data_IF_140082553044
#
_entry.id   IF_140082553044
#
_cell.length_a   1.000
_cell.length_b   1.000
_cell.length_c   1.000
_cell.angle_alpha   90.00
_cell.angle_beta   90.00
_cell.angle_gamma   90.00
#
_symmetry.space_group_name_H-M   'P 1'
#
loop_
_entity.id
_entity.type
_entity.pdbx_description
1 polymer ?
#
# COMPACT_ATOMS: atom_id res chain seq x y z
N UNK A 1 -18.92 11.32 16.39
CA UNK A 1 -18.15 10.78 14.12
C UNK A 1 -16.95 10.89 14.49
N UNK A 2 -16.03 12.14 14.91
CA UNK A 2 -14.71 12.67 14.61
C UNK A 2 -13.67 11.74 15.62
N UNK A 3 -14.09 11.26 16.71
CA UNK A 3 -13.35 9.91 17.50
C UNK A 3 -13.16 8.96 17.62
N UNK A 4 -14.24 8.63 16.08
CA UNK A 4 -14.51 7.31 16.02
C UNK A 4 -14.11 7.09 14.48
N UNK A 5 -13.65 7.86 14.05
CA UNK A 5 -12.84 7.87 12.66
C UNK A 5 -11.15 8.35 13.37
N UNK A 6 -10.63 8.73 13.64
CA UNK A 6 -9.16 8.42 13.98
C UNK A 6 -8.90 7.10 14.69
N UNK A 7 -9.92 6.76 15.46
CA UNK A 7 -10.14 5.45 16.19
C UNK A 7 -9.66 4.22 14.90
N UNK A 8 -10.97 4.37 14.08
CA UNK A 8 -10.90 3.30 12.75
C UNK A 8 -9.71 3.44 11.99
N UNK A 9 -8.62 4.46 11.75
CA UNK A 9 -8.13 5.15 11.12
C UNK A 9 -6.53 4.28 11.63
N UNK A 10 -6.54 4.34 12.90
CA UNK A 10 -5.22 3.63 13.88
C UNK A 10 -5.74 2.02 13.47
N UNK A 11 -6.54 1.75 13.74
CA UNK A 11 -7.14 0.02 13.64
C UNK A 11 -7.07 -0.10 12.11
N UNK A 12 -7.63 -0.10 11.46
CA UNK A 12 -7.20 -0.25 10.01
C UNK A 12 -5.67 -0.37 9.43
N UNK A 13 -5.08 1.58 9.87
CA UNK A 13 -3.66 0.67 9.80
C UNK A 13 -2.64 -0.19 10.34
N UNK A 14 -3.25 -0.69 11.68
CA UNK A 14 -2.51 -1.51 12.17
C UNK A 14 -2.69 -2.90 11.95
N UNK A 15 -3.87 -2.91 10.89
CA UNK A 15 -4.09 -4.78 9.99
C UNK A 15 -3.44 -4.09 8.64
N UNK A 16 -3.44 -2.81 8.33
CA UNK A 16 -2.64 -2.82 7.19
C UNK A 16 -0.93 -3.17 7.38
N UNK A 17 -0.36 -3.21 8.48
CA UNK A 17 1.02 -3.07 8.82
C UNK A 17 1.17 -4.83 8.85
N UNK A 18 0.17 -5.27 8.88
CA UNK A 18 0.34 -6.91 9.27
C UNK A 18 0.62 -7.40 7.25
N UNK A 19 -0.44 -6.96 6.41
CA UNK A 19 -0.12 -7.11 5.85
C UNK A 19 1.38 -6.73 4.75
N UNK A 20 1.87 -5.44 5.00
CA UNK A 20 2.63 -4.52 4.97
C UNK A 20 4.10 -5.90 4.93
N UNK A 21 4.03 -6.19 6.43
CA UNK A 21 5.21 -6.74 7.13
C UNK A 21 5.58 -7.97 6.75
N UNK A 22 4.00 -8.77 6.63
CA UNK A 22 4.59 -9.72 6.27
C UNK A 22 4.36 -10.54 5.27
N UNK A 23 3.46 -9.35 3.79
CA UNK A 23 4.03 -9.27 2.72
C UNK A 23 4.62 -9.14 1.98
N UNK A 24 4.45 -7.60 1.48
CA UNK A 24 5.28 -6.54 0.71
C UNK A 24 6.74 -6.90 1.05
N UNK A 25 7.16 -6.95 2.29
CA UNK A 25 8.39 -7.11 2.78
C UNK A 25 9.17 -8.17 2.27
N UNK A 26 8.18 -8.92 2.35
CA UNK A 26 8.78 -10.61 1.82
C UNK A 26 8.84 -10.84 0.14
N UNK A 27 8.29 -9.90 -0.45
CA UNK A 27 8.50 -10.34 -1.51
C UNK A 27 9.74 -10.60 -2.24
N UNK A 28 10.57 -10.02 -2.52
CA UNK A 28 12.30 -9.77 -2.24
C UNK A 28 12.64 -11.92 -2.23
N UNK A 29 12.58 -11.91 -0.56
CA UNK A 29 12.95 -13.32 -0.14
C UNK A 29 12.00 -14.26 -1.12
N UNK A 30 11.03 -14.06 -1.04
CA UNK A 30 10.09 -15.13 -1.67
C UNK A 30 10.69 -15.06 -3.37
N UNK A 31 11.32 -14.30 -3.77
CA UNK A 31 12.16 -14.22 -5.24
C UNK A 31 13.38 -15.03 -5.28
N UNK A 32 14.09 -14.91 -4.24
CA UNK A 32 15.12 -15.63 -3.69
C UNK A 32 15.00 -17.58 -3.68
N UNK A 33 13.90 -17.79 -2.32
CA UNK A 33 13.90 -18.82 -2.37
C UNK A 33 13.08 -19.73 -3.51
N UNK A 34 12.61 -18.79 -4.78
CA UNK A 34 12.04 -19.65 -6.19
C UNK A 34 13.29 -19.73 -7.20
N UNK A 35 14.10 -19.48 -6.90
CA UNK A 35 15.56 -19.47 -7.28
C UNK A 35 16.20 -18.42 -8.95
N UNK A 36 15.24 -17.17 -8.28
CA UNK A 36 15.20 -15.76 -9.46
C UNK A 36 16.71 -15.11 -9.20
N UNK A 37 17.25 -15.30 -10.47
CA UNK A 37 18.13 -14.34 -10.80
C UNK A 37 18.24 -12.90 -9.48
N UNK A 38 19.49 -12.41 -9.49
CA UNK A 38 19.61 -10.60 -8.85
C UNK A 38 19.15 -9.80 -9.96
N UNK A 39 18.79 -9.87 -11.16
CA UNK A 39 18.20 -8.78 -11.85
C UNK A 39 16.93 -8.87 -11.92
N UNK A 40 16.38 -10.35 -12.20
CA UNK A 40 15.22 -11.04 -12.53
C UNK A 40 14.16 -10.34 -10.35
N UNK A 41 14.63 -10.25 -9.68
CA UNK A 41 14.47 -10.14 -8.34
C UNK A 41 14.25 -8.37 -8.58
N UNK A 42 15.35 -7.47 -8.85
CA UNK A 42 15.50 -6.28 -9.06
C UNK A 42 14.15 -5.61 -9.99
N UNK A 43 14.32 -6.43 -10.84
CA UNK A 43 12.91 -5.91 -11.88
C UNK A 43 11.46 -6.04 -11.38
N UNK A 44 11.48 -7.38 -10.37
CA UNK A 44 10.03 -7.37 -9.77
C UNK A 44 9.97 -6.56 -8.63
N UNK A 45 11.17 -5.98 -7.80
CA UNK A 45 10.82 -4.59 -6.99
C UNK A 45 10.45 -3.19 -7.74
N UNK A 46 11.36 -3.44 -9.41
CA UNK A 46 10.90 -1.96 -9.24
C UNK A 46 10.20 -1.83 -10.74
N UNK A 47 10.37 -2.62 -11.38
CA UNK A 47 8.82 -2.34 -12.65
C UNK A 47 7.46 -1.96 -11.79
N UNK A 48 6.66 -2.96 -11.10
CA UNK A 48 5.65 -2.76 -10.49
C UNK A 48 5.47 -1.60 -9.75
N UNK A 49 6.39 -0.83 -9.22
CA UNK A 49 6.67 0.56 -9.00
C UNK A 49 6.55 1.35 -10.27
N UNK A 50 7.20 1.45 -10.72
CA UNK A 50 7.35 2.50 -12.22
C UNK A 50 5.59 2.25 -12.61
N UNK A 51 5.50 1.30 -12.57
CA UNK A 51 3.93 0.91 -13.56
C UNK A 51 2.51 1.56 -12.34
N UNK A 52 2.86 1.50 -11.31
CA UNK A 52 2.03 2.08 -10.16
C UNK A 52 1.96 3.27 -9.87
N UNK A 53 3.31 4.28 -10.49
CA UNK A 53 3.68 5.50 -10.80
C UNK A 53 2.76 6.21 -11.56
N UNK A 54 2.99 5.38 -13.25
CA UNK A 54 1.99 5.54 -14.09
C UNK A 54 0.58 6.01 -13.57
N UNK A 55 -0.33 4.65 -13.22
CA UNK A 55 -1.32 4.75 -12.74
C UNK A 55 -1.52 5.50 -11.60
N UNK A 56 -0.59 5.89 -10.75
CA UNK A 56 -1.11 7.09 -9.22
C UNK A 56 -1.48 8.43 -10.36
N UNK A 57 -0.65 9.02 -11.21
CA UNK A 57 -1.24 10.36 -12.23
C UNK A 57 -2.72 9.96 -12.64
N UNK A 58 -3.00 8.94 -12.57
CA UNK A 58 -4.93 8.76 -13.14
C UNK A 58 -5.35 8.88 -11.64
N UNK A 59 -4.86 8.51 -10.70
CA UNK A 59 -6.06 8.03 -8.93
C UNK A 59 -7.20 8.84 -9.38
N UNK A 60 -7.29 10.50 -9.52
CA UNK A 60 -8.02 11.16 -8.90
C UNK A 60 -8.77 11.16 -10.58
N UNK A 61 -8.85 10.90 -11.51
CA UNK A 61 -9.93 10.23 -12.23
C UNK A 61 -10.34 9.10 -11.94
N UNK A 62 -10.34 7.94 -11.50
CA UNK A 62 -10.76 7.36 -10.79
C UNK A 62 -12.12 7.59 -9.87
N UNK A 63 -11.09 8.28 -8.61
CA UNK A 63 -11.93 9.19 -7.69
C UNK A 63 -13.12 9.58 -8.27
N UNK A 64 -13.23 10.53 -9.27
CA UNK A 64 -14.48 11.08 -9.59
C UNK A 64 -15.49 9.99 -10.45
N UNK A 65 -14.89 8.76 -10.71
CA UNK A 65 -15.99 8.08 -11.40
C UNK A 65 -16.43 7.41 -10.31
N UNK A 66 -16.01 6.94 -9.34
CA UNK A 66 -16.67 6.11 -8.58
C UNK A 66 -17.41 7.42 -7.45
N UNK A 67 -17.77 8.66 -7.56
CA UNK A 67 -18.35 9.58 -6.79
C UNK A 67 -18.42 9.34 -5.31
N UNK A 68 -16.90 8.83 -4.70
CA UNK A 68 -17.05 8.76 -3.05
C UNK A 68 -15.49 8.37 -2.99
N UNK A 69 -14.69 9.14 -2.71
CA UNK A 69 -13.13 8.29 -2.05
C UNK A 69 -12.94 7.03 -1.39
N UNK A 70 -14.37 6.90 -0.08
CA UNK A 70 -14.59 5.65 0.56
C UNK A 70 -14.56 5.02 0.23
N UNK A 71 -15.66 4.75 -1.06
CA UNK A 71 -15.96 3.70 -2.20
C UNK A 71 -14.96 3.24 -2.89
N UNK A 72 -14.06 4.12 -3.64
CA UNK A 72 -12.63 3.41 -4.43
C UNK A 72 -11.73 3.18 -3.53
N UNK A 73 -11.53 3.97 -2.46
CA UNK A 73 -10.46 3.18 -1.39
C UNK A 73 -10.50 2.04 -0.74
N UNK A 74 -12.32 1.68 -0.38
CA UNK A 74 -12.46 0.39 0.29
C UNK A 74 -12.65 -0.70 -1.35
N UNK A 75 -12.67 -0.79 -2.03
CA UNK A 75 -13.28 -1.11 -3.34
C UNK A 75 -11.49 -1.86 -3.95
N UNK A 76 -10.63 -0.49 -3.75
CA UNK A 76 -9.26 -1.05 -4.22
C UNK A 76 -8.58 -2.27 -2.77
N UNK A 77 -9.07 -1.77 -1.87
CA UNK A 77 -8.62 -2.70 -0.91
C UNK A 77 -9.12 -3.67 -0.88
N UNK A 78 -10.08 -4.53 -1.10
CA UNK A 78 -10.79 -5.47 -1.22
C UNK A 78 -9.90 -6.40 -2.31
N UNK A 79 -9.52 -5.63 -3.59
CA UNK A 79 -8.93 -6.02 -4.76
C UNK A 79 -7.49 -6.68 -4.09
N UNK A 80 -6.96 -5.89 -3.21
CA UNK A 80 -5.71 -6.25 -2.49
C UNK A 80 -5.73 -7.69 -1.81
N UNK A 81 -6.83 -7.30 -1.20
CA UNK A 81 -6.67 -9.12 -0.51
C UNK A 81 -6.88 -9.84 -1.32
N UNK A 82 -8.15 -10.19 -2.32
CA UNK A 82 -8.29 -11.13 -3.41
C UNK A 82 -6.67 -11.25 -3.59
N UNK A 83 -5.93 -10.33 -4.15
CA UNK A 83 -4.53 -10.31 -5.12
C UNK A 83 -3.30 -11.11 -4.33
N UNK A 84 -3.57 -10.70 -3.02
CA UNK A 84 -2.99 -11.69 -2.02
C UNK A 84 -3.35 -13.07 -1.43
N UNK A 85 -4.59 -13.50 -1.78
CA UNK A 85 -4.98 -15.34 -1.81
C UNK A 85 -4.68 -15.64 -3.11
N UNK A 86 -4.72 -14.91 -4.46
CA UNK A 86 -4.24 -15.30 -5.87
C UNK A 86 -2.79 -15.60 -5.30
N UNK A 87 -1.79 -14.88 -5.27
CA UNK A 87 -0.36 -14.79 -4.73
C UNK A 87 0.29 -16.64 -4.13
N UNK A 88 -1.02 -16.80 -2.99
CA UNK A 88 -1.01 -18.04 -2.55
C UNK A 88 -1.30 -19.49 -3.56
N UNK A 89 -2.12 -18.87 -4.59
CA UNK A 89 -2.05 -20.56 -5.69
C UNK A 89 -1.42 -20.02 -6.56
N UNK A 90 -0.90 -18.73 -6.81
CA UNK A 90 0.25 -18.72 -7.94
C UNK A 90 1.32 -19.57 -7.30
N UNK A 91 2.23 -19.38 -5.99
CA UNK A 91 3.18 -19.92 -5.52
C UNK A 91 3.12 -21.18 -4.97
N UNK A 92 1.71 -21.98 -5.34
CA UNK A 92 1.46 -23.25 -4.64
C UNK A 92 1.90 -24.18 -6.44
N UNK A 93 1.03 -23.79 -7.04
CA UNK A 93 0.84 -24.03 -8.68
C UNK A 93 2.10 -24.07 -9.91
N UNK A 94 2.53 -22.59 -9.36
CA UNK A 94 3.68 -23.00 -10.94
C UNK A 94 4.73 -21.87 -10.12
N UNK A 95 6.31 -22.33 -10.47
CA UNK A 95 7.39 -21.33 -10.13
C UNK A 95 7.95 -20.38 -11.10
N UNK A 96 6.50 -19.71 -12.23
CA UNK A 96 6.88 -18.81 -13.22
C UNK A 96 6.85 -17.46 -13.27
N UNK A 97 8.54 -17.13 -13.12
CA UNK A 97 8.59 -15.41 -13.00
C UNK A 97 7.71 -14.60 -13.32
N UNK A 98 7.39 -14.51 -14.51
CA UNK A 98 6.48 -14.10 -15.42
C UNK A 98 4.62 -13.56 -14.98
N UNK A 99 4.58 -14.87 -14.38
CA UNK A 99 3.07 -14.83 -13.70
C UNK A 99 3.52 -13.94 -12.51
N UNK A 100 4.30 -14.24 -11.84
CA UNK A 100 4.60 -13.65 -10.83
C UNK A 100 5.02 -12.01 -10.64
N UNK A 101 5.93 -11.68 -11.69
CA UNK A 101 5.80 -10.40 -12.04
C UNK A 101 4.47 -9.73 -12.85
N UNK A 102 3.80 -10.23 -13.43
CA UNK A 102 2.55 -9.59 -13.89
C UNK A 102 1.80 -9.03 -12.71
N UNK A 103 1.52 -10.23 -11.79
CA UNK A 103 0.65 -10.39 -10.30
C UNK A 103 1.27 -9.10 -10.01
N UNK A 104 2.49 -8.67 -9.67
CA UNK A 104 3.61 -7.98 -8.76
C UNK A 104 2.84 -6.05 -9.92
N UNK A 105 3.13 -6.26 -10.81
CA UNK A 105 2.29 -5.18 -11.61
C UNK A 105 1.05 -5.08 -11.47
N UNK A 106 0.49 -5.85 -11.39
CA UNK A 106 -0.84 -5.46 -11.08
C UNK A 106 -1.48 -5.02 -9.40
N UNK A 107 -0.64 -5.91 -8.99
CA UNK A 107 -0.85 -5.51 -7.42
C UNK A 107 -0.47 -3.99 -7.13
N UNK A 108 0.74 -3.83 -7.27
CA UNK A 108 1.30 -2.35 -6.63
C UNK A 108 0.61 -0.93 -7.79
N UNK A 109 0.05 -1.28 -9.06
CA UNK A 109 -0.34 -0.61 -9.74
C UNK A 109 -1.94 -0.42 -9.02
N UNK A 110 -2.91 -0.91 -8.41
CA UNK A 110 -3.55 -0.88 -7.54
C UNK A 110 -3.60 -0.12 -6.27
N UNK A 111 -2.40 -0.61 -5.57
CA UNK A 111 -2.20 0.46 -4.19
C UNK A 111 -1.73 1.59 -4.49
N UNK A 112 -0.85 1.83 -5.61
CA UNK A 112 -0.35 3.31 -5.87
C UNK A 112 -1.80 4.19 -6.19
N UNK A 113 -2.93 3.32 -6.81
CA UNK A 113 -3.63 3.98 -7.17
C UNK A 113 -5.09 4.78 -6.25
N UNK A 114 -4.86 3.55 -4.94
CA UNK A 114 -5.27 4.19 -3.72
C UNK A 114 -4.65 5.05 -3.42
N UNK A 115 -3.34 5.04 -2.99
CA UNK A 115 -2.60 5.93 -2.04
C UNK A 115 -3.21 8.00 -1.91
N UNK A 116 -2.75 8.33 -2.96
CA UNK A 116 -3.44 9.95 -3.06
C UNK A 116 -4.60 10.27 -2.49
N UNK A 117 -5.84 8.78 -3.34
CA UNK A 117 -7.28 9.42 -2.79
C UNK A 117 -6.98 8.79 -1.25
N UNK A 118 -6.64 8.25 -0.62
CA UNK A 118 -6.67 7.61 0.94
C UNK A 118 -6.08 9.14 1.40
N UNK A 119 -5.06 9.56 0.86
CA UNK A 119 -4.05 11.10 1.54
C UNK A 119 -5.71 11.98 2.26
N UNK A 120 -5.78 12.08 0.85
CA UNK A 120 -7.03 13.02 0.46
C UNK A 120 -8.55 13.15 1.47
N UNK A 121 -8.95 11.55 1.13
CA UNK A 121 -9.68 11.01 2.16
C UNK A 121 -9.13 11.55 3.51
N UNK A 122 -8.22 11.00 3.73
CA UNK A 122 -7.92 11.12 5.68
C UNK A 122 -8.02 12.93 5.30
N UNK A 123 -7.47 13.94 5.01
CA UNK A 123 -7.25 14.90 4.94
C UNK A 123 -8.65 15.95 5.17
N UNK A 124 -9.79 14.89 4.61
CA UNK A 124 -11.12 15.97 5.25
C UNK A 124 -11.20 15.29 6.57
N UNK A 125 -11.06 13.97 6.59
CA UNK A 125 -11.82 13.37 8.14
C UNK A 125 -10.50 13.75 9.68
N UNK A 126 -9.73 14.42 9.60
CA UNK A 126 -8.88 15.17 10.43
C UNK A 126 -8.25 16.59 10.13
N UNK A 127 -8.78 17.20 11.49
CA UNK A 127 -8.89 18.89 11.51
C UNK A 127 -7.17 19.04 11.38
N UNK A 128 -6.97 20.24 10.83
CA UNK A 128 -6.00 21.34 10.47
C UNK A 128 -4.69 21.02 11.70
N UNK A 129 -5.27 21.08 12.66
CA UNK A 129 -5.02 21.45 14.21
C UNK A 129 -4.36 20.55 14.62
N UNK A 130 -4.63 19.13 14.78
CA UNK A 130 -4.39 18.46 15.33
C UNK A 130 -3.73 17.20 14.01
N UNK A 131 -3.80 17.27 13.00
CA UNK A 131 -2.85 16.68 11.55
C UNK A 131 -1.77 16.19 12.19
N UNK A 132 -1.07 16.90 12.65
CA UNK A 132 0.55 16.35 12.92
C UNK A 132 0.57 15.42 13.51
N UNK A 133 -0.14 15.66 14.64
CA UNK A 133 -0.02 15.19 16.13
C UNK A 133 -0.13 13.65 15.79
N UNK A 134 -1.49 13.51 15.21
CA UNK A 134 -2.45 12.42 15.00
C UNK A 134 -1.19 11.40 13.55
N UNK A 135 -1.01 12.16 12.63
CA UNK A 135 0.03 11.34 11.92
C UNK A 135 0.64 10.63 12.13
N UNK A 136 1.86 11.50 13.47
CA UNK A 136 2.97 10.95 13.99
C UNK A 136 2.67 9.76 15.10
N UNK A 137 1.36 9.98 15.99
CA UNK A 137 0.87 8.63 16.43
C UNK A 137 0.74 7.85 15.90
N UNK A 138 -0.51 8.20 14.61
CA UNK A 138 -0.78 7.05 13.95
C UNK A 138 0.41 6.36 13.42
N UNK A 139 1.07 7.00 12.90
CA UNK A 139 3.01 6.14 12.00
C UNK A 139 3.52 5.51 12.93
N UNK A 140 3.93 6.17 14.04
CA UNK A 140 4.71 5.37 15.32
C UNK A 140 3.62 3.87 15.85
N UNK A 141 2.62 3.93 15.58
CA UNK A 141 1.92 2.55 15.85
C UNK A 141 2.00 1.50 14.80
N UNK A 142 1.98 2.13 13.53
CA UNK A 142 1.91 1.11 12.49
C UNK A 142 3.52 0.45 11.73
N UNK A 143 4.61 1.62 12.38
CA UNK A 143 5.92 1.01 12.14
C UNK A 143 6.39 -0.21 13.00
N UNK A 144 5.70 0.54 14.25
CA UNK A 144 5.95 -0.51 15.42
C UNK A 144 5.63 -1.59 15.01
N UNK A 145 4.43 -1.78 14.61
CA UNK A 145 3.41 -3.35 14.22
C UNK A 145 4.02 -3.62 12.84
N UNK A 146 4.91 -2.74 11.64
CA UNK A 146 5.71 -3.16 10.69
C UNK A 146 6.66 -4.07 11.31
N UNK A 147 7.51 -3.37 11.92
CA UNK A 147 8.61 -3.93 12.04
C UNK A 147 8.30 -5.22 13.13
N UNK A 148 7.46 -5.88 13.86
CA UNK A 148 6.98 -6.86 14.81
C UNK A 148 6.55 -7.79 13.78
N UNK A 149 6.09 -6.95 12.64
CA UNK A 149 5.10 -8.20 11.61
C UNK A 149 6.25 -8.37 10.38
N UNK A 150 7.57 -8.15 10.53
CA UNK A 150 8.62 -8.90 9.84
C UNK A 150 9.82 -9.50 10.92
N UNK A 151 9.68 -9.32 12.01
CA UNK A 151 10.19 -10.41 12.97
C UNK A 151 9.70 -11.47 12.94
N UNK A 152 8.36 -11.53 12.91
CA UNK A 152 7.33 -12.55 12.96
C UNK A 152 7.55 -13.45 11.76
N UNK A 153 7.64 -12.78 10.68
CA UNK A 153 7.87 -13.55 9.28
C UNK A 153 9.38 -14.60 9.58
N UNK A 154 10.44 -13.62 9.87
CA UNK A 154 11.25 -14.55 9.87
C UNK A 154 11.31 -15.61 11.36
N UNK A 155 10.72 -15.41 11.99
CA UNK A 155 10.04 -16.91 12.53
C UNK A 155 9.43 -17.77 11.72
N UNK A 156 8.46 -17.60 11.29
CA UNK A 156 7.76 -18.35 10.72
C UNK A 156 8.77 -18.93 9.66
N UNK A 157 9.12 -18.24 9.00
CA UNK A 157 10.70 -18.98 7.93
C UNK A 157 11.72 -20.12 8.26
N UNK A 158 11.57 -19.96 9.80
CA UNK A 158 12.16 -20.79 10.58
C UNK A 158 11.80 -21.69 10.86
N UNK A 159 10.79 -21.47 11.71
CA UNK A 159 9.66 -22.86 11.79
C UNK A 159 9.46 -23.97 10.78
N UNK A 160 9.12 -22.93 9.67
CA UNK A 160 8.70 -24.10 8.26
C UNK A 160 9.86 -24.20 7.65
N UNK A 161 11.07 -24.05 7.93
CA UNK A 161 12.43 -24.05 7.30
C UNK A 161 12.06 -25.89 6.35
N UNK A 162 11.76 -26.62 6.65
CA UNK A 162 10.86 -27.39 5.35
C UNK A 162 10.63 -27.47 4.44
N UNK A 163 9.51 -26.82 4.79
CA UNK A 163 8.16 -26.31 3.66
C UNK A 163 8.03 -25.04 3.69
N UNK A 164 9.37 -23.98 2.68
CA UNK A 164 9.18 -23.04 2.45
C UNK A 164 8.02 -22.18 1.94
N UNK A 165 7.31 -22.78 1.02
CA UNK A 165 5.96 -22.65 0.30
C UNK A 165 4.88 -22.89 1.29
N UNK A 166 4.83 -23.68 2.24
CA UNK A 166 3.55 -23.67 3.28
C UNK A 166 4.22 -21.93 4.24
N UNK A 167 5.23 -21.70 4.55
CA UNK A 167 5.92 -20.69 5.40
C UNK A 167 5.28 -19.38 4.97
N UNK A 168 4.73 -19.08 3.15
CA UNK A 168 5.47 -17.74 2.44
C UNK A 168 3.50 -18.08 2.81
N UNK A 169 3.18 -19.14 2.97
CA UNK A 169 1.39 -19.43 2.03
C UNK A 169 0.52 -18.79 3.60
N UNK A 170 1.12 -19.18 4.43
CA UNK A 170 0.91 -18.46 6.07
C UNK A 170 1.20 -17.35 5.71
N UNK A 171 2.15 -16.51 5.91
CA UNK A 171 2.22 -15.39 5.83
C UNK A 171 1.61 -14.68 5.09
N UNK A 172 1.26 -14.47 3.62
CA UNK A 172 0.61 -13.95 3.59
C UNK A 172 -1.03 -14.05 3.25
N UNK A 173 -1.08 -15.38 3.91
CA UNK A 173 -2.98 -15.43 4.85
C UNK A 173 -2.98 -14.88 5.80
N UNK A 174 -2.32 -14.39 6.41
CA UNK A 174 -2.17 -13.54 7.56
C UNK A 174 -2.14 -11.99 6.86
N UNK A 175 -1.16 -11.44 6.11
CA UNK A 175 -1.31 -10.82 5.59
C UNK A 175 -3.05 -10.13 4.41
N UNK A 176 -3.81 -11.55 3.67
CA UNK A 176 -4.74 -11.24 3.08
C UNK A 176 -5.93 -11.00 4.35
N UNK A 177 -5.51 -11.52 5.49
CA UNK A 177 -6.47 -11.70 6.40
C UNK A 177 -6.71 -10.05 7.47
N UNK A 178 -5.11 -9.89 7.28
CA UNK A 178 -5.37 -8.87 7.83
C UNK A 178 -6.02 -7.16 6.67
N UNK A 179 -5.39 -7.65 5.32
CA UNK A 179 -6.02 -6.16 4.33
C UNK A 179 -7.22 -6.89 4.83
N UNK A 180 -8.14 -7.78 4.45
CA UNK A 180 -9.53 -7.62 4.97
C UNK A 180 -10.18 -6.83 5.79
N UNK A 181 -9.33 -7.14 7.08
CA UNK A 181 -10.26 -6.00 8.21
C UNK A 181 -9.48 -4.75 8.47
N UNK A 182 -8.22 -4.59 7.43
CA UNK A 182 -8.23 -3.08 7.70
C UNK A 182 -9.32 -2.63 6.37
N UNK A 183 -9.69 -3.27 5.44
CA UNK A 183 -10.63 -2.62 4.78
C UNK A 183 -12.30 -2.82 5.17
N UNK A 184 -12.36 -3.78 5.94
CA UNK A 184 -13.57 -3.37 6.80
C UNK A 184 -13.88 -2.10 7.90
N UNK A 185 -12.24 -1.72 8.43
CA UNK A 185 -12.54 -0.51 9.02
C UNK A 185 -12.13 0.48 8.13
N UNK A 186 -11.51 0.64 6.87
CA UNK A 186 -12.51 1.91 6.17
C UNK A 186 -13.44 2.02 5.62
N UNK A 187 -14.20 0.75 5.81
CA UNK A 187 -15.54 0.92 5.35
C UNK A 187 -16.81 1.75 6.45
N UNK A 188 -16.23 1.38 7.82
CA UNK A 188 -16.92 2.19 8.99
C UNK A 188 -16.19 3.89 8.93
N UNK A 189 -15.35 4.41 8.26
CA UNK A 189 -15.39 5.43 8.64
C UNK A 189 -15.86 6.39 7.72
N UNK A 190 -16.16 7.69 8.31
CA UNK A 190 -17.61 8.48 7.52
C UNK A 190 -16.85 8.47 5.83
N UNK A 191 -18.03 9.27 4.98
CA UNK A 191 -16.91 9.59 3.65
C UNK A 191 -17.33 10.77 3.96
N UNK A 192 -16.58 11.70 2.86
CA UNK A 192 -15.77 13.19 2.60
C UNK A 192 -16.56 13.52 1.82
N UNK A 193 -17.92 12.61 0.75
CA UNK A 193 -18.00 12.67 -0.29
C UNK A 193 -17.30 13.01 -1.41
N UNK A 194 -17.78 13.40 -2.53
CA UNK A 194 -17.04 14.19 -3.53
C UNK A 194 -16.88 15.50 -3.71
N UNK A 195 -15.88 16.16 -2.74
CA UNK A 195 -15.29 17.07 -2.99
C UNK A 195 -14.77 17.99 -3.89
N UNK A 196 -15.36 18.49 -5.00
CA UNK A 196 -15.65 18.90 -6.26
C UNK A 196 -14.46 20.20 -6.19
N UNK A 197 -14.14 20.99 -5.13
CA UNK A 197 -14.31 21.95 -4.44
C UNK A 197 -12.64 21.77 -4.35
N UNK A 198 -11.74 21.80 -4.77
CA UNK A 198 -10.35 21.69 -4.85
C UNK A 198 -9.87 22.04 -5.96
N UNK A 199 -9.83 23.59 -6.23
CA UNK A 199 -8.61 23.74 -7.27
C UNK A 199 -7.75 22.95 -7.52
N UNK A 200 -8.15 21.83 -8.74
CA UNK A 200 -7.03 20.33 -8.75
C UNK A 200 -6.17 21.66 -9.41
N UNK A 201 -4.91 21.66 -8.67
CA UNK A 201 -3.48 21.89 -9.58
C UNK A 201 -3.25 21.13 -10.53
N UNK A 202 -3.40 21.86 -11.60
CA UNK A 202 -3.23 21.32 -12.70
C UNK A 202 -1.27 21.52 -13.02
N UNK A 203 -1.26 20.69 -13.79
CA UNK A 203 0.41 20.26 -13.78
C UNK A 203 1.24 21.44 -14.16
N UNK A 204 0.27 21.56 -15.44
CA UNK A 204 1.18 23.38 -15.92
C UNK A 204 0.78 24.48 -14.90
N UNK A 205 0.05 24.40 -13.78
CA UNK A 205 0.17 25.71 -12.31
C UNK A 205 1.12 25.22 -11.50
N UNK A 206 1.67 23.71 -11.40
CA UNK A 206 2.97 23.41 -10.89
C UNK A 206 4.03 23.70 -11.21
N UNK A 207 4.40 23.52 -12.71
CA UNK A 207 5.32 23.61 -13.29
C UNK A 207 5.96 25.53 -13.37
N UNK A 208 4.82 25.88 -13.50
CA UNK A 208 5.40 27.74 -13.47
C UNK A 208 5.42 28.40 -12.31
N UNK A 209 5.18 27.70 -11.52
CA UNK A 209 5.99 28.00 -9.55
C UNK A 209 6.84 27.75 -9.46
N UNK A 210 7.64 28.66 -9.30
CA UNK A 210 9.32 28.04 -8.80
C UNK A 210 8.80 27.85 -7.18
N UNK A 211 8.33 28.20 -6.76
CA UNK A 211 8.33 27.57 -5.26
C UNK A 211 7.44 25.92 -5.26
N UNK A 212 6.34 25.82 -6.36
CA UNK A 212 6.09 24.31 -6.15
C UNK A 212 6.99 23.26 -6.76
N UNK A 213 7.67 23.95 -8.28
CA UNK A 213 8.34 23.48 -8.52
C UNK A 213 9.66 22.81 -7.87
N UNK A 214 10.28 23.83 -6.40
CA UNK A 214 11.31 23.50 -5.80
C UNK A 214 10.61 22.52 -4.46
N UNK A 215 9.76 22.65 -3.98
CA UNK A 215 9.19 21.49 -3.27
C UNK A 215 8.94 20.53 -3.78
N UNK A 216 8.59 19.84 -5.31
CA UNK A 216 8.76 18.81 -5.85
C UNK A 216 9.89 18.14 -5.93
N UNK A 217 10.98 19.07 -6.42
CA UNK A 217 12.47 18.86 -6.84
C UNK A 217 12.75 17.72 -5.05
N UNK A 218 12.61 18.78 -4.26
CA UNK A 218 13.02 18.26 -3.07
C UNK A 218 12.52 17.18 -2.23
N UNK A 219 11.48 16.82 -2.85
CA UNK A 219 10.84 15.79 -2.40
C UNK A 219 11.48 14.61 -3.00
N UNK A 220 11.30 14.88 -4.17
CA UNK A 220 11.97 13.37 -5.05
C UNK A 220 13.23 13.22 -4.60
N UNK A 221 14.32 14.30 -4.44
CA UNK A 221 15.71 14.17 -4.14
C UNK A 221 16.01 13.09 -2.39
N UNK A 222 14.95 13.73 -2.13
CA UNK A 222 14.68 13.20 -0.08
C UNK A 222 14.20 11.48 -0.89
N UNK A 223 13.20 11.61 -1.08
CA UNK A 223 13.14 9.95 -1.78
C UNK A 223 14.09 9.23 -1.97
N UNK A 224 14.77 9.62 -2.99
CA UNK A 224 15.84 9.61 -4.22
C UNK A 224 16.52 8.63 -2.85
N UNK A 225 17.26 9.84 -2.35
CA UNK A 225 18.44 9.55 -0.80
C UNK A 225 17.79 8.24 0.04
N UNK A 226 16.97 7.95 0.08
CA UNK A 226 16.02 7.29 1.13
C UNK A 226 15.17 5.64 0.60
N UNK A 227 16.06 5.31 -0.69
CA UNK A 227 15.50 4.56 -1.23
C UNK A 227 16.84 4.14 -1.87
N UNK A 228 17.86 4.77 -1.87
CA UNK A 228 19.25 4.03 -1.96
C UNK A 228 20.60 4.34 -0.89
#
# INVERSE_FOLDING_TARGET
MLKNNLKYSIIEGSFFAFMFGLGENYLSALGVFLGYTALQISILSSLPQLAGAFIQLASNNFAKVFKSMKALVVFLSLIQTVMWILLIVIISSTNNYFILLLWSVVYFSVASAMGPVWISWIGYLVPKRIRSNYHASRNKIINTLIFASILLGGIILKVFENNMILAFSIMFGIGAIGRLFSSYYLNKKEDAGNTDDGDAYTYKSIIKSKTKLLFVVYNTLIHFSVMF
#
